data_IF_504268785946
#
_entry.id   IF_504268785946
#
_cell.length_a   1.000
_cell.length_b   1.000
_cell.length_c   1.000
_cell.angle_alpha   90.00
_cell.angle_beta   90.00
_cell.angle_gamma   90.00
#
_symmetry.space_group_name_H-M   'P 1'
#
loop_
_entity.id
_entity.type
_entity.pdbx_description
1 polymer ?
#
# COMPACT_ATOMS: atom_id res chain seq x y z
N UNK A 1 -21.94 4.99 37.42
CA UNK A 1 -20.83 4.12 37.85
C UNK A 1 -21.02 2.46 37.41
N UNK A 2 -20.70 1.92 36.27
CA UNK A 2 -20.15 0.43 35.81
C UNK A 2 -19.14 0.22 35.90
N UNK A 3 -18.59 -1.19 36.45
CA UNK A 3 -17.38 -1.64 36.37
C UNK A 3 -18.22 -3.22 35.55
N UNK A 4 -18.12 -3.19 34.49
CA UNK A 4 -18.36 -4.37 33.71
C UNK A 4 -16.50 -5.09 33.63
N UNK A 5 -16.54 -6.16 34.45
CA UNK A 5 -15.51 -6.75 34.63
C UNK A 5 -15.65 -7.85 32.68
N UNK A 6 -14.67 -7.79 32.34
CA UNK A 6 -14.65 -9.00 31.05
C UNK A 6 -14.20 -9.78 31.64
N UNK A 7 -15.49 -10.86 31.85
CA UNK A 7 -15.02 -12.27 32.37
C UNK A 7 -15.36 -12.40 30.49
N UNK A 8 -14.87 -13.16 29.65
CA UNK A 8 -14.47 -14.54 28.94
C UNK A 8 -13.55 -14.16 27.82
N UNK A 9 -11.89 -14.43 28.79
CA UNK A 9 -11.15 -14.97 26.94
C UNK A 9 -9.81 -15.77 27.85
N UNK A 10 -9.99 -16.75 28.01
CA UNK A 10 -9.10 -17.72 29.42
C UNK A 10 -8.23 -17.84 29.25
N UNK A 11 -7.44 -17.35 27.80
CA UNK A 11 -5.81 -17.83 27.80
C UNK A 11 -4.71 -16.91 27.27
N UNK A 12 -5.34 -15.79 27.67
CA UNK A 12 -3.93 -14.30 27.38
C UNK A 12 -3.53 -13.56 28.90
N UNK A 13 -2.52 -14.43 28.90
CA UNK A 13 -1.73 -13.51 30.06
C UNK A 13 -0.78 -12.44 30.12
N UNK A 14 -1.15 -11.18 30.78
CA UNK A 14 -0.58 -10.32 30.21
C UNK A 14 0.79 -9.82 31.63
N UNK A 15 2.23 -9.51 31.03
CA UNK A 15 3.33 -9.58 32.03
C UNK A 15 3.82 -7.81 31.69
N UNK A 16 3.93 -7.44 32.75
CA UNK A 16 4.36 -6.45 32.47
C UNK A 16 6.03 -5.91 32.91
N UNK A 17 6.99 -6.21 32.43
CA UNK A 17 8.68 -6.21 32.67
C UNK A 17 9.36 -5.25 32.80
N UNK A 18 9.76 -4.67 33.89
CA UNK A 18 10.81 -3.29 33.93
C UNK A 18 12.17 -3.89 33.88
N UNK A 19 13.07 -3.30 33.53
CA UNK A 19 14.33 -3.95 33.10
C UNK A 19 15.41 -2.67 33.91
N UNK A 20 15.95 -3.22 34.87
CA UNK A 20 17.30 -2.58 34.85
C UNK A 20 18.65 -2.49 33.88
N UNK A 21 18.76 -2.01 33.17
CA UNK A 21 20.24 -2.02 32.51
C UNK A 21 21.09 -1.73 32.81
N UNK A 22 21.47 -1.13 34.16
CA UNK A 22 22.47 -1.65 34.51
C UNK A 22 23.21 -2.57 35.83
N UNK A 23 22.10 -3.32 36.17
CA UNK A 23 21.90 -4.37 36.75
C UNK A 23 21.91 -5.36 36.11
N UNK A 24 21.39 -5.52 34.44
CA UNK A 24 20.95 -6.13 33.88
C UNK A 24 20.14 -7.31 34.73
N UNK A 25 19.11 -6.69 35.30
CA UNK A 25 17.82 -7.58 36.14
C UNK A 25 16.61 -7.17 35.48
N UNK A 26 15.73 -8.14 35.10
CA UNK A 26 14.12 -7.76 34.67
C UNK A 26 12.88 -8.24 36.24
N UNK A 27 12.20 -7.31 36.22
CA UNK A 27 11.25 -7.38 36.91
C UNK A 27 10.20 -8.13 36.15
N UNK A 28 10.05 -8.91 36.43
CA UNK A 28 8.10 -9.53 35.46
C UNK A 28 6.99 -9.47 36.59
N UNK A 29 6.38 -8.80 36.50
CA UNK A 29 4.48 -9.03 36.94
C UNK A 29 3.75 -9.37 36.40
N UNK A 30 2.89 -10.34 36.67
CA UNK A 30 1.60 -10.72 36.29
C UNK A 30 0.95 -9.49 36.83
N UNK A 31 0.03 -9.11 35.33
CA UNK A 31 -1.46 -8.17 35.62
C UNK A 31 -2.14 -8.96 35.37
N UNK A 32 -3.06 -8.93 36.37
CA UNK A 32 -4.32 -9.81 36.81
C UNK A 32 -5.74 -9.11 35.99
N UNK A 33 -5.89 -8.01 36.13
CA UNK A 33 -6.83 -7.35 35.15
C UNK A 33 -6.63 -6.57 34.41
N UNK A 34 -6.66 -6.22 33.25
CA UNK A 34 -6.72 -4.76 31.78
C UNK A 34 -7.95 -4.30 32.38
N UNK A 35 -7.95 -2.55 32.85
CA UNK A 35 -9.18 -2.32 32.98
C UNK A 35 -9.12 -1.18 31.47
N UNK A 36 -10.42 -1.89 30.57
CA UNK A 36 -10.67 -0.67 29.93
C UNK A 36 -12.11 0.50 30.23
N UNK A 37 -11.25 1.83 30.30
CA UNK A 37 -12.02 3.04 30.64
C UNK A 37 -12.62 3.31 29.18
N UNK A 38 -13.95 3.60 29.60
CA UNK A 38 -14.27 4.82 27.92
C UNK A 38 -14.88 5.73 28.97
N UNK A 39 -14.34 7.12 28.44
CA UNK A 39 -14.86 8.72 28.35
C UNK A 39 -16.52 8.62 28.31
N UNK A 40 -16.75 8.86 29.51
CA UNK A 40 -18.40 9.50 29.05
C UNK A 40 -18.83 10.82 29.45
N UNK A 41 -18.68 11.52 28.43
CA UNK A 41 -19.06 13.07 28.84
C UNK A 41 -19.98 13.26 29.82
N UNK A 42 -20.04 13.71 30.52
CA UNK A 42 -21.05 14.31 31.76
C UNK A 42 -22.25 14.83 30.82
N UNK A 43 -23.51 14.81 30.93
CA UNK A 43 -25.25 15.51 30.86
C UNK A 43 -24.85 16.71 30.03
N UNK A 44 -25.15 17.28 29.13
CA UNK A 44 -25.26 19.07 28.47
C UNK A 44 -25.87 19.63 29.54
N UNK A 45 -25.49 20.71 29.71
CA UNK A 45 -26.66 21.68 30.33
C UNK A 45 -26.92 22.42 28.94
N UNK A 46 -28.70 22.65 28.85
CA UNK A 46 -29.23 23.20 27.84
C UNK A 46 -28.85 24.59 27.22
N UNK A 47 -28.70 24.64 26.00
CA UNK A 47 -28.46 25.13 25.43
C UNK A 47 -28.84 27.21 25.56
N UNK A 48 -30.23 26.99 25.70
CA UNK A 48 -31.11 27.74 25.93
C UNK A 48 -30.70 28.91 27.25
N UNK A 49 -30.33 27.83 28.29
CA UNK A 49 -30.50 28.98 29.51
C UNK A 49 -29.09 29.89 29.14
N UNK A 50 -28.10 29.21 28.73
CA UNK A 50 -26.73 29.80 28.31
C UNK A 50 -26.31 30.86 27.52
N UNK A 51 -27.60 30.80 26.48
CA UNK A 51 -27.49 32.02 25.57
C UNK A 51 -28.03 33.33 26.26
N UNK A 52 -29.24 33.23 26.98
CA UNK A 52 -30.48 34.32 27.68
C UNK A 52 -29.34 35.34 28.88
N UNK A 53 -28.09 34.35 29.04
CA UNK A 53 -27.38 35.14 30.20
C UNK A 53 -26.43 35.52 29.75
N UNK A 54 -25.96 35.19 28.30
CA UNK A 54 -24.81 36.05 27.84
C UNK A 54 -24.96 37.15 26.43
N UNK A 55 -26.74 37.18 26.56
CA UNK A 55 -27.18 38.65 25.61
C UNK A 55 -27.23 39.46 26.40
N UNK A 56 -27.93 39.16 27.63
CA UNK A 56 -28.28 40.11 28.97
C UNK A 56 -26.52 40.93 29.20
N UNK A 57 -25.97 39.70 29.41
CA UNK A 57 -24.50 41.03 29.48
C UNK A 57 -23.74 41.39 28.38
N UNK A 58 -23.82 40.75 27.23
CA UNK A 58 -23.26 41.70 26.49
C UNK A 58 -24.24 42.86 26.31
N UNK A 59 -25.37 43.01 26.27
CA UNK A 59 -26.08 44.51 26.40
C UNK A 59 -25.70 45.52 27.75
N UNK A 60 -25.61 45.03 28.55
CA UNK A 60 -24.93 45.35 30.27
C UNK A 60 -23.75 45.73 29.89
N UNK A 61 -22.91 44.83 29.40
CA UNK A 61 -21.30 45.78 29.08
C UNK A 61 -21.78 47.23 27.89
N UNK A 62 -22.37 46.81 27.26
CA UNK A 62 -22.58 48.16 25.89
C UNK A 62 -23.10 49.05 26.42
N UNK A 63 -24.22 48.68 27.57
CA UNK A 63 -24.66 50.26 28.07
C UNK A 63 -23.91 50.78 29.15
N UNK A 64 -23.43 50.21 30.29
CA UNK A 64 -22.67 50.31 31.25
C UNK A 64 -21.14 50.21 31.21
N UNK A 65 -20.59 49.23 30.09
CA UNK A 65 -19.15 48.76 30.42
C UNK A 65 -18.55 50.12 30.30
N UNK A 66 -17.33 50.06 30.76
CA UNK A 66 -16.31 50.99 30.13
C UNK A 66 -15.66 50.30 28.75
N UNK A 67 -14.55 51.71 28.66
CA UNK A 67 -13.74 51.86 27.36
C UNK A 67 -13.16 50.75 26.95
N UNK A 68 -12.90 49.77 27.49
CA UNK A 68 -12.00 48.37 27.75
C UNK A 68 -12.91 47.65 27.63
N UNK A 69 -14.10 47.34 28.57
CA UNK A 69 -15.00 46.51 28.09
C UNK A 69 -15.71 46.32 26.97
N UNK A 70 -16.11 47.56 25.88
CA UNK A 70 -17.19 47.75 24.78
C UNK A 70 -15.38 47.30 23.77
N UNK A 71 -14.37 47.53 24.13
CA UNK A 71 -13.38 47.06 23.18
C UNK A 71 -13.29 45.63 22.86
N UNK A 72 -13.56 45.27 24.01
CA UNK A 72 -12.82 43.74 24.51
C UNK A 72 -13.99 42.86 23.70
N UNK A 73 -15.59 43.19 23.71
CA UNK A 73 -17.07 42.69 23.36
C UNK A 73 -17.36 43.14 22.23
N UNK A 74 -16.27 43.85 21.48
CA UNK A 74 -16.48 44.26 19.78
C UNK A 74 -15.25 43.23 19.56
N UNK A 75 -14.39 42.98 19.76
CA UNK A 75 -13.16 41.98 19.19
C UNK A 75 -13.89 40.59 19.19
N UNK A 76 -14.74 40.28 20.31
CA UNK A 76 -15.26 39.19 20.49
C UNK A 76 -16.09 38.80 19.63
N UNK A 77 -17.20 40.00 18.90
CA UNK A 77 -18.12 40.25 17.96
C UNK A 77 -17.37 39.70 16.60
N UNK A 78 -16.16 40.79 15.98
CA UNK A 78 -15.48 40.38 15.04
C UNK A 78 -14.66 38.93 15.18
N UNK A 79 -14.10 38.69 16.19
CA UNK A 79 -13.69 36.92 16.17
C UNK A 79 -14.58 35.95 15.82
N UNK A 80 -15.56 36.61 16.50
CA UNK A 80 -17.00 35.37 16.13
C UNK A 80 -16.91 35.55 14.75
N UNK A 81 -16.38 34.78 13.53
CA UNK A 81 -16.30 34.52 12.30
C UNK A 81 -17.54 33.38 12.55
N UNK A 82 -18.44 33.98 10.94
CA UNK A 82 -19.82 33.23 11.31
C UNK A 82 -19.48 32.34 10.58
N UNK A 83 -20.04 31.23 10.50
CA UNK A 83 -19.51 29.35 10.25
C UNK A 83 -20.33 29.55 8.61
N UNK A 84 -21.38 30.82 8.60
CA UNK A 84 -21.64 30.85 7.38
C UNK A 84 -20.90 31.69 6.28
N UNK A 85 -19.99 32.24 6.95
CA UNK A 85 -18.88 32.83 6.50
C UNK A 85 -18.07 32.41 5.53
N UNK A 86 -17.69 31.21 6.41
CA UNK A 86 -16.53 29.65 5.90
C UNK A 86 -16.91 29.04 5.09
N UNK A 87 -18.44 28.70 5.29
CA UNK A 87 -19.50 28.10 3.90
C UNK A 87 -19.25 28.62 2.43
N UNK A 88 -19.85 29.88 2.65
CA UNK A 88 -19.41 30.71 1.63
C UNK A 88 -17.83 30.99 1.05
N UNK A 89 -17.44 30.95 2.17
CA UNK A 89 -15.49 31.49 1.09
C UNK A 89 -14.86 29.70 0.78
N UNK A 90 -15.67 28.77 1.23
CA UNK A 90 -15.44 27.27 1.15
C UNK A 90 -16.20 27.09 -0.39
N UNK A 91 -17.29 27.23 0.20
CA UNK A 91 -17.75 27.13 -1.44
C UNK A 91 -17.79 27.64 -2.78
N UNK A 92 -17.33 29.29 -3.05
CA UNK A 92 -16.58 29.82 -4.21
C UNK A 92 -15.46 29.02 -4.12
N UNK A 93 -14.35 28.67 -2.88
CA UNK A 93 -13.49 27.95 -2.96
C UNK A 93 -13.71 26.93 -3.79
N UNK A 94 -14.83 25.92 -3.55
CA UNK A 94 -14.86 24.85 -4.15
C UNK A 94 -15.02 24.84 -5.65
N UNK A 95 -16.06 25.92 -6.01
CA UNK A 95 -16.76 26.26 -7.00
C UNK A 95 -15.72 27.00 -8.13
N UNK A 96 -14.59 27.69 -7.49
CA UNK A 96 -13.42 27.72 -8.46
C UNK A 96 -12.53 27.24 -8.73
N UNK A 97 -12.30 25.43 -7.47
CA UNK A 97 -11.45 24.24 -7.64
C UNK A 97 -12.52 23.24 -8.90
N UNK A 98 -13.93 23.68 -9.00
CA UNK A 98 -14.58 22.74 -9.70
C UNK A 98 -14.62 23.48 -11.05
N UNK A 99 -14.41 24.85 -11.41
CA UNK A 99 -14.52 25.13 -12.59
C UNK A 99 -13.42 25.55 -13.41
N UNK A 100 -12.16 25.55 -12.69
CA UNK A 100 -10.78 25.16 -13.25
C UNK A 100 -10.85 23.83 -13.46
N UNK A 101 -11.65 22.73 -13.19
CA UNK A 101 -11.59 21.33 -12.89
C UNK A 101 -12.34 21.12 -14.28
N UNK A 102 -13.58 21.49 -14.72
CA UNK A 102 -14.44 21.73 -15.82
C UNK A 102 -13.76 22.13 -16.77
N UNK A 103 -13.11 23.00 -16.94
CA UNK A 103 -12.07 23.28 -18.60
C UNK A 103 -11.26 22.23 -18.45
N UNK A 104 -11.01 21.09 -18.13
CA UNK A 104 -9.75 20.04 -18.05
C UNK A 104 -10.52 19.11 -18.98
N UNK A 105 -11.74 18.69 -18.63
CA UNK A 105 -12.57 17.52 -19.06
C UNK A 105 -13.23 17.46 -20.69
N UNK A 106 -11.80 17.61 -21.02
CA UNK A 106 -12.25 17.67 -22.68
C UNK A 106 -10.91 16.53 -22.93
N UNK A 107 -10.85 15.41 -22.28
CA UNK A 107 -10.68 14.38 -23.54
C UNK A 107 -10.75 12.80 -22.61
N UNK A 108 -11.45 11.72 -23.05
CA UNK A 108 -12.21 10.62 -22.86
C UNK A 108 -11.21 9.87 -23.07
N UNK A 109 -9.90 10.07 -23.21
CA UNK A 109 -8.87 9.15 -23.88
C UNK A 109 -7.85 9.67 -22.90
N UNK A 110 -7.95 9.50 -21.62
CA UNK A 110 -6.65 10.03 -20.82
C UNK A 110 -6.88 9.88 -19.48
N UNK A 111 -8.01 8.99 -18.61
CA UNK A 111 -7.68 8.34 -17.43
C UNK A 111 -6.33 7.52 -17.43
N UNK A 112 -5.26 8.38 -17.02
CA UNK A 112 -4.12 7.22 -17.21
C UNK A 112 -4.44 6.77 -15.55
N UNK A 113 -4.48 5.51 -16.29
CA UNK A 113 -4.88 3.99 -15.41
C UNK A 113 -3.59 3.76 -13.98
N UNK A 114 -3.43 4.71 -13.57
CA UNK A 114 -2.87 4.98 -12.04
C UNK A 114 -2.64 3.44 -11.83
N UNK A 115 -1.95 2.61 -11.67
CA UNK A 115 -1.98 1.12 -10.96
C UNK A 115 -2.07 -0.09 -12.07
N UNK A 116 -2.60 0.08 -13.02
CA UNK A 116 -2.79 -0.83 -14.08
C UNK A 116 -1.86 -1.05 -14.47
N UNK A 117 -1.17 -2.56 -14.91
CA UNK A 117 -0.58 -2.50 -16.18
C UNK A 117 -0.82 -2.45 -17.62
N UNK A 118 0.01 -2.47 -18.41
CA UNK A 118 -0.25 -2.20 -19.67
C UNK A 118 -1.52 -3.23 -20.43
N UNK A 119 -2.26 -2.75 -20.60
CA UNK A 119 -3.99 -3.40 -21.59
C UNK A 119 -3.61 -2.99 -22.84
N UNK A 120 -3.81 -4.00 -23.29
CA UNK A 120 -4.10 -4.04 -25.08
C UNK A 120 -5.74 -4.25 -25.15
N UNK A 121 -6.55 -3.13 -25.16
CA UNK A 121 -8.12 -3.23 -25.34
C UNK A 121 -8.73 -3.92 -27.02
N UNK A 122 -7.41 -4.32 -27.79
CA UNK A 122 -7.52 -4.34 -29.29
C UNK A 122 -7.68 -5.68 -29.75
N UNK A 123 -7.73 -6.78 -28.67
CA UNK A 123 -7.55 -8.48 -28.72
C UNK A 123 -8.22 -8.77 -28.14
N UNK A 124 -8.68 -10.13 -29.19
CA UNK A 124 -9.98 -10.81 -28.65
C UNK A 124 -9.03 -12.44 -27.89
N UNK A 125 -7.72 -12.70 -27.84
CA UNK A 125 -6.79 -13.14 -27.07
C UNK A 125 -7.02 -13.32 -25.68
N UNK A 126 -6.70 -13.75 -24.69
CA UNK A 126 -6.93 -13.64 -23.28
C UNK A 126 -5.37 -13.35 -22.92
N UNK A 127 -4.38 -13.83 -23.96
CA UNK A 127 -3.23 -14.18 -23.08
C UNK A 127 -2.04 -12.71 -24.15
N UNK A 128 -2.84 -11.98 -25.35
CA UNK A 128 -2.54 -10.73 -25.62
C UNK A 128 -3.42 -9.52 -24.87
N UNK A 129 -3.91 -9.61 -24.01
CA UNK A 129 -4.46 -8.85 -23.52
C UNK A 129 -3.86 -8.01 -22.72
N UNK A 130 -2.99 -8.34 -22.06
CA UNK A 130 -1.60 -8.09 -21.26
C UNK A 130 -0.13 -8.44 -21.48
N UNK A 131 0.29 -7.78 -22.90
CA UNK A 131 1.18 -8.37 -23.51
C UNK A 131 3.00 -8.42 -22.64
N UNK A 132 3.60 -9.54 -22.99
CA UNK A 132 4.33 -9.54 -21.62
C UNK A 132 6.18 -8.27 -22.38
N UNK A 133 5.65 -8.02 -23.81
CA UNK A 133 6.80 -6.64 -23.89
C UNK A 133 6.14 -5.58 -23.33
N UNK A 134 5.02 -4.85 -22.81
CA UNK A 134 4.65 -4.09 -21.99
C UNK A 134 4.93 -4.69 -20.16
N UNK A 135 4.93 -5.64 -19.89
CA UNK A 135 5.27 -5.98 -18.88
C UNK A 135 7.07 -6.31 -17.96
N UNK A 136 7.76 -7.07 -19.24
CA UNK A 136 9.16 -6.53 -19.19
C UNK A 136 9.53 -5.98 -19.88
N UNK A 137 10.32 -5.07 -19.54
CA UNK A 137 11.12 -3.99 -20.58
C UNK A 137 12.12 -4.64 -21.33
N UNK A 138 12.28 -4.22 -22.67
CA UNK A 138 13.44 -4.33 -23.56
C UNK A 138 14.51 -4.39 -23.39
N UNK A 139 14.96 -3.52 -22.55
CA UNK A 139 16.18 -3.68 -22.07
C UNK A 139 16.58 -4.64 -20.70
N UNK A 140 15.52 -5.50 -20.23
CA UNK A 140 15.66 -6.48 -19.06
C UNK A 140 15.22 -7.88 -19.87
N UNK A 141 15.21 -7.94 -20.61
CA UNK A 141 14.40 -9.12 -21.64
C UNK A 141 15.24 -10.16 -22.19
N UNK A 142 16.71 -9.51 -22.90
CA UNK A 142 17.63 -10.68 -22.58
C UNK A 142 18.15 -11.25 -21.07
N UNK A 143 18.29 -10.75 -20.09
CA UNK A 143 18.72 -10.82 -18.55
C UNK A 143 17.97 -11.90 -18.46
N UNK A 144 16.41 -11.52 -18.29
CA UNK A 144 15.34 -12.41 -17.76
C UNK A 144 15.03 -14.02 -18.60
N UNK A 145 15.38 -13.76 -19.71
CA UNK A 145 15.21 -14.70 -20.74
C UNK A 145 16.36 -15.88 -20.63
N UNK A 146 17.82 -15.30 -20.56
CA UNK A 146 19.30 -16.25 -20.13
C UNK A 146 18.66 -16.51 -18.65
N UNK A 147 18.32 -16.10 -17.71
CA UNK A 147 17.53 -16.38 -16.28
C UNK A 147 16.25 -17.56 -16.61
N UNK A 148 15.78 -17.22 -17.18
CA UNK A 148 14.74 -17.99 -17.03
C UNK A 148 14.94 -19.69 -17.79
N UNK A 149 15.90 -19.74 -18.98
CA UNK A 149 16.71 -21.13 -19.70
C UNK A 149 17.46 -21.35 -18.72
N UNK A 150 18.18 -21.04 -17.88
CA UNK A 150 18.89 -21.43 -16.38
C UNK A 150 18.01 -21.79 -15.78
N UNK A 151 16.97 -21.53 -15.23
CA UNK A 151 16.23 -22.07 -14.37
C UNK A 151 15.92 -22.84 -14.55
N UNK A 152 15.32 -22.93 -16.12
CA UNK A 152 13.90 -24.33 -16.38
C UNK A 152 15.17 -25.38 -16.80
N UNK A 153 16.30 -25.07 -17.39
CA UNK A 153 17.08 -26.59 -17.22
C UNK A 153 17.17 -27.20 -15.51
N UNK A 154 17.42 -26.38 -14.77
CA UNK A 154 17.84 -27.30 -13.82
C UNK A 154 16.33 -27.87 -13.03
N UNK A 155 14.97 -27.09 -12.89
CA UNK A 155 13.92 -27.89 -12.98
C UNK A 155 13.52 -29.08 -13.64
N UNK A 156 13.88 -28.97 -15.00
CA UNK A 156 13.59 -30.01 -15.43
C UNK A 156 14.58 -31.04 -15.27
N UNK A 157 16.09 -31.05 -15.08
CA UNK A 157 16.74 -31.65 -13.94
C UNK A 157 16.22 -32.37 -13.12
N UNK A 158 15.46 -31.75 -12.28
CA UNK A 158 15.36 -31.85 -11.05
C UNK A 158 16.01 -31.75 -10.18
N UNK A 159 16.82 -30.75 -10.42
CA UNK A 159 17.94 -29.50 -9.53
C UNK A 159 17.32 -28.54 -8.95
N UNK A 160 16.06 -28.41 -8.51
CA UNK A 160 14.69 -27.33 -7.85
C UNK A 160 15.82 -26.56 -6.37
N UNK A 161 16.25 -27.13 -5.74
CA UNK A 161 16.89 -26.67 -4.82
C UNK A 161 17.86 -25.99 -5.31
N UNK A 162 18.72 -26.21 -6.40
CA UNK A 162 20.02 -25.98 -6.19
C UNK A 162 19.58 -24.32 -7.56
N UNK A 163 18.28 -24.03 -7.84
CA UNK A 163 17.67 -23.19 -8.56
C UNK A 163 17.53 -22.06 -7.36
N UNK A 164 16.93 -22.83 -6.57
CA UNK A 164 16.28 -21.84 -5.32
C UNK A 164 17.46 -21.06 -4.11
N UNK A 165 18.78 -22.21 -4.52
CA UNK A 165 19.38 -21.65 -3.93
C UNK A 165 20.75 -20.55 -4.62
N UNK A 166 20.83 -20.64 -5.80
CA UNK A 166 21.29 -20.10 -6.58
C UNK A 166 20.73 -18.46 -7.27
N UNK A 167 19.51 -19.16 -7.40
CA UNK A 167 19.02 -17.75 -8.31
C UNK A 167 17.43 -16.98 -6.92
N UNK A 168 17.77 -17.94 -5.67
CA UNK A 168 16.86 -17.67 -4.85
C UNK A 168 15.14 -17.65 -5.22
N UNK A 169 14.57 -18.51 -5.67
CA UNK A 169 13.60 -18.36 -6.05
C UNK A 169 12.59 -18.91 -5.05
N UNK A 170 11.21 -18.88 -5.07
CA UNK A 170 10.39 -18.97 -4.26
C UNK A 170 9.43 -20.22 -4.45
N UNK A 171 8.91 -21.36 -3.26
CA UNK A 171 8.51 -22.24 -4.07
C UNK A 171 6.95 -22.46 -4.44
N UNK A 172 6.67 -21.41 -4.57
CA UNK A 172 5.19 -20.90 -5.24
C UNK A 172 6.14 -20.73 -6.96
N UNK A 173 6.76 -20.36 -7.25
CA UNK A 173 7.58 -19.91 -8.58
C UNK A 173 7.87 -21.65 -9.12
N UNK A 174 8.77 -22.10 -8.12
CA UNK A 174 9.67 -24.00 -8.91
C UNK A 174 8.03 -24.42 -8.93
N UNK A 175 6.95 -24.45 -7.93
CA UNK A 175 6.01 -25.15 -8.53
C UNK A 175 4.87 -24.32 -10.05
N UNK A 176 4.98 -23.60 -10.27
CA UNK A 176 4.86 -23.01 -11.66
C UNK A 176 5.15 -23.34 -12.44
N UNK A 177 6.87 -23.19 -12.65
CA UNK A 177 7.75 -23.80 -13.79
C UNK A 177 7.88 -25.45 -14.02
N UNK A 178 7.24 -26.37 -12.65
CA UNK A 178 7.57 -27.50 -12.54
C UNK A 178 6.15 -27.92 -13.59
N UNK A 179 5.17 -27.14 -13.26
CA UNK A 179 3.74 -27.25 -13.81
C UNK A 179 3.98 -27.00 -15.53
N UNK A 180 4.66 -26.18 -15.60
CA UNK A 180 4.43 -25.38 -17.03
C UNK A 180 5.63 -26.33 -18.28
N UNK A 181 6.78 -26.88 -17.13
CA UNK A 181 7.48 -27.99 -18.02
C UNK A 181 6.96 -29.16 -18.11
N UNK A 182 5.90 -29.58 -17.23
CA UNK A 182 5.50 -31.13 -17.23
C UNK A 182 4.32 -31.17 -18.48
N UNK A 183 3.42 -30.00 -18.59
CA UNK A 183 2.33 -29.98 -19.39
C UNK A 183 2.27 -29.73 -20.67
N UNK A 184 4.15 -29.68 -21.25
CA UNK A 184 4.32 -29.75 -22.50
C UNK A 184 5.08 -31.19 -22.56
N UNK A 185 4.41 -31.61 -23.00
CA UNK A 185 4.60 -33.13 -23.63
C UNK A 185 5.77 -32.48 -25.45
N UNK A 186 4.71 -32.03 -25.76
CA UNK A 186 5.25 -31.25 -27.04
C UNK A 186 4.93 -29.55 -26.87
N UNK A 187 6.06 -28.44 -27.35
CA UNK A 187 6.02 -27.36 -27.20
C UNK A 187 6.01 -27.21 -28.51
N UNK A 188 4.64 -25.91 -28.87
CA UNK A 188 5.03 -24.67 -29.64
C UNK A 188 6.37 -23.92 -27.92
N UNK A 189 7.64 -24.06 -28.61
CA UNK A 189 8.60 -23.50 -27.47
C UNK A 189 8.71 -22.16 -26.93
N UNK A 190 7.59 -20.73 -27.70
CA UNK A 190 7.24 -19.83 -27.67
C UNK A 190 6.29 -19.77 -26.04
N UNK A 191 5.47 -20.85 -25.90
CA UNK A 191 4.50 -20.68 -24.66
C UNK A 191 5.34 -20.89 -23.32
N UNK A 192 6.12 -22.16 -23.64
CA UNK A 192 6.96 -22.32 -22.37
C UNK A 192 7.94 -21.23 -21.85
N UNK A 193 8.23 -20.69 -23.00
CA UNK A 193 9.13 -19.52 -22.96
C UNK A 193 8.64 -18.22 -21.94
N UNK A 194 7.48 -17.90 -22.78
CA UNK A 194 6.74 -16.57 -22.09
C UNK A 194 6.31 -17.40 -20.92
N UNK A 195 5.77 -18.66 -20.59
CA UNK A 195 5.57 -18.69 -19.18
C UNK A 195 6.47 -19.35 -17.72
N UNK A 196 7.76 -18.94 -18.66
CA UNK A 196 9.27 -19.78 -17.89
C UNK A 196 9.51 -18.28 -17.65
N UNK A 197 9.40 -17.33 -18.48
CA UNK A 197 9.92 -15.53 -18.00
C UNK A 197 9.32 -14.85 -16.97
N UNK A 198 8.01 -15.23 -17.40
CA UNK A 198 6.85 -14.69 -15.93
C UNK A 198 6.74 -15.09 -15.33
N UNK A 199 7.23 -16.54 -14.80
CA UNK A 199 7.62 -16.90 -13.70
C UNK A 199 8.78 -16.62 -12.97
N UNK A 200 9.55 -16.34 -13.67
CA UNK A 200 11.04 -15.79 -13.27
C UNK A 200 10.90 -14.33 -13.06
N UNK A 201 10.13 -13.39 -13.58
CA UNK A 201 10.10 -12.41 -12.93
C UNK A 201 9.01 -11.68 -12.19
N UNK A 202 7.91 -12.83 -12.01
CA UNK A 202 6.94 -13.03 -10.71
C UNK A 202 8.28 -13.23 -9.34
N UNK A 203 9.08 -13.78 -9.84
CA UNK A 203 9.99 -14.06 -8.42
C UNK A 203 10.62 -13.12 -7.98
N UNK A 204 10.76 -12.06 -8.83
CA UNK A 204 11.80 -10.92 -8.57
C UNK A 204 10.82 -10.01 -8.00
N UNK A 205 9.24 -9.39 -8.53
CA UNK A 205 8.45 -8.92 -7.60
C UNK A 205 7.95 -9.31 -6.54
N UNK A 206 7.69 -10.51 -6.45
CA UNK A 206 7.32 -11.20 -4.57
C UNK A 206 8.37 -10.84 -3.88
N UNK A 207 9.87 -10.80 -4.20
CA UNK A 207 10.98 -11.17 -3.08
C UNK A 207 11.01 -9.40 -3.15
N UNK A 208 10.76 -8.67 -4.20
CA UNK A 208 10.71 -7.01 -4.28
C UNK A 208 9.75 -6.91 -3.16
N UNK A 209 8.22 -7.27 -3.12
CA UNK A 209 7.64 -6.90 -2.63
C UNK A 209 7.58 -7.27 -1.25
N UNK A 210 8.05 -8.89 -0.59
CA UNK A 210 8.59 -9.07 0.74
C UNK A 210 9.70 -8.44 1.27
N UNK A 211 10.82 -8.28 1.08
CA UNK A 211 12.21 -7.87 1.09
C UNK A 211 12.48 -6.05 1.42
N UNK A 212 11.86 -5.29 0.38
CA UNK A 212 12.40 -4.32 -0.05
C UNK A 212 10.97 -3.80 0.60
N UNK A 213 11.14 -2.40 1.62
CA UNK A 213 10.26 -1.43 1.87
C UNK A 213 10.79 -0.14 1.68
N UNK A 214 11.67 0.16 1.28
CA UNK A 214 12.58 1.39 1.16
C UNK A 214 14.07 1.28 1.59
N UNK A 215 14.85 2.24 0.58
CA UNK A 215 16.27 2.15 0.55
C UNK A 215 16.77 3.40 0.44
N UNK A 216 18.25 3.65 0.58
CA UNK A 216 19.26 5.19 0.19
C UNK A 216 18.78 5.19 -1.33
N UNK A 217 18.61 6.00 -2.03
CA UNK A 217 18.55 6.33 -3.35
C UNK A 217 20.19 5.72 -4.02
N UNK A 218 21.08 5.88 -3.51
CA UNK A 218 22.52 5.57 -4.11
C UNK A 218 22.80 4.27 -3.90
N UNK A 219 21.81 3.58 -2.75
CA UNK A 219 22.19 2.04 -2.94
C UNK A 219 20.90 0.96 -3.48
N UNK A 220 20.24 1.76 -3.69
CA UNK A 220 18.49 1.48 -3.97
C UNK A 220 18.78 -0.13 -5.41
N UNK A 221 19.56 0.05 -6.11
CA UNK A 221 19.80 -1.02 -7.16
C UNK A 221 20.19 -2.00 -6.34
N UNK A 222 21.60 -1.61 -5.44
CA UNK A 222 22.26 -2.99 -4.76
C UNK A 222 21.44 -3.56 -3.96
N UNK A 223 21.11 -2.85 -3.07
CA UNK A 223 19.81 -3.90 -1.92
C UNK A 223 18.90 -4.58 -2.47
N UNK A 224 18.21 -4.06 -3.51
CA UNK A 224 16.99 -4.68 -4.36
C UNK A 224 17.94 -5.71 -5.01
N UNK A 225 18.81 -5.90 -5.73
CA UNK A 225 19.61 -6.84 -6.44
C UNK A 225 19.80 -7.90 -5.65
N UNK A 226 20.24 -7.29 -3.91
CA UNK A 226 20.37 -8.40 -3.37
C UNK A 226 19.40 -9.27 -2.53
N UNK A 227 18.53 -8.56 -2.32
CA UNK A 227 17.12 -9.00 -1.69
C UNK A 227 16.35 -9.58 -2.85
N UNK A 228 16.06 -9.49 -4.12
CA UNK A 228 15.34 -10.35 -5.56
C UNK A 228 16.33 -10.95 -6.16
N UNK A 229 17.64 -10.99 -5.90
CA UNK A 229 18.36 -11.79 -6.84
C UNK A 229 18.64 -11.45 -8.49
N UNK A 230 17.78 -10.16 -8.40
CA UNK A 230 17.55 -10.26 -9.95
C UNK A 230 18.69 -9.55 -10.62
N UNK A 231 19.19 -9.49 -11.72
CA UNK A 231 19.48 -8.53 -12.59
C UNK A 231 19.72 -6.92 -12.19
N UNK A 232 21.32 -6.13 -12.61
CA UNK A 232 21.41 -4.88 -12.20
C UNK A 232 20.16 -4.45 -12.58
N UNK A 233 20.37 -4.26 -14.30
CA UNK A 233 19.12 -4.10 -15.07
C UNK A 233 17.54 -3.65 -14.24
N UNK A 234 17.13 -4.87 -14.00
CA UNK A 234 15.74 -4.89 -13.29
C UNK A 234 15.89 -5.18 -11.89
N UNK A 235 16.60 -4.65 -11.51
CA UNK A 235 17.01 -3.93 -9.95
C UNK A 235 16.30 -2.57 -9.64
N UNK A 236 17.39 -2.00 -10.78
CA UNK A 236 16.96 -0.60 -11.07
C UNK A 236 15.88 0.23 -11.55
N UNK A 237 15.13 -1.09 -12.49
CA UNK A 237 13.98 -0.42 -12.70
C UNK A 237 12.98 -0.64 -11.87
N UNK A 238 12.81 -1.90 -11.24
CA UNK A 238 12.43 -2.03 -10.19
C UNK A 238 11.99 -1.22 -9.19
N UNK A 239 13.62 -0.36 -8.98
CA UNK A 239 13.25 0.69 -8.03
C UNK A 239 12.51 2.12 -8.72
N UNK A 240 12.70 2.34 -10.22
CA UNK A 240 12.12 3.34 -11.14
C UNK A 240 10.34 3.40 -10.78
N UNK A 241 9.98 2.24 -10.98
CA UNK A 241 8.42 1.62 -11.39
C UNK A 241 7.85 1.40 -9.65
N UNK A 242 8.34 1.28 -8.97
CA UNK A 242 8.05 0.97 -7.95
C UNK A 242 8.35 1.86 -6.84
N UNK A 243 9.09 2.72 -6.86
CA UNK A 243 9.51 3.34 -5.32
C UNK A 243 9.24 4.93 -5.86
N UNK A 244 9.49 6.00 -4.80
CA UNK A 244 9.22 7.46 -4.93
C UNK A 244 10.36 7.73 -3.89
N UNK A 245 10.75 9.04 -4.07
CA UNK A 245 11.84 9.74 -3.12
C UNK A 245 10.87 10.46 -2.36
N UNK A 246 11.43 10.11 -1.05
CA UNK A 246 10.66 10.53 -0.19
C UNK A 246 10.84 12.06 0.60
N UNK A 247 9.77 13.01 -0.25
CA UNK A 247 10.44 14.67 -0.21
C UNK A 247 9.53 15.36 1.13
N UNK A 248 9.27 14.33 2.15
CA UNK A 248 8.69 14.44 3.71
C UNK A 248 9.97 14.65 4.43
N UNK A 249 11.31 14.18 4.00
CA UNK A 249 12.60 14.73 4.95
C UNK A 249 13.37 15.27 4.65
N UNK A 250 13.78 16.30 5.23
CA UNK A 250 14.32 17.22 5.15
C UNK A 250 15.88 16.88 4.58
N UNK A 251 16.27 15.99 4.56
CA UNK A 251 18.07 15.50 4.82
C UNK A 251 18.37 14.12 3.84
N UNK A 252 17.53 13.45 3.97
CA UNK A 252 17.87 11.82 2.85
C UNK A 252 17.01 11.63 1.65
N UNK A 253 18.12 11.38 0.26
CA UNK A 253 17.06 10.88 -0.70
C UNK A 253 16.96 9.65 -0.25
N UNK A 254 16.04 8.99 0.47
CA UNK A 254 15.86 8.16 0.84
C UNK A 254 14.24 7.37 -0.43
N UNK A 255 14.51 6.38 -1.33
CA UNK A 255 13.60 5.72 -1.99
C UNK A 255 12.21 4.99 -0.56
N UNK A 256 10.80 5.54 -1.32
CA UNK A 256 9.95 4.49 -0.44
C UNK A 256 8.88 4.39 -0.99
N UNK A 257 8.31 2.88 -1.02
CA UNK A 257 6.87 2.69 -1.42
C UNK A 257 5.81 3.07 -1.04
N UNK A 258 4.68 3.67 -1.89
CA UNK A 258 3.52 4.46 -1.30
C UNK A 258 2.36 3.20 -1.61
N UNK A 259 1.55 4.17 -1.06
CA UNK A 259 0.38 2.67 -1.31
C UNK A 259 -0.13 2.46 -2.77
N UNK A 260 -0.02 3.50 -3.48
CA UNK A 260 -0.36 3.07 -4.95
C UNK A 260 0.87 2.47 -5.62
N UNK A 261 1.92 2.47 -5.22
CA UNK A 261 2.64 1.67 -6.17
C UNK A 261 2.79 0.38 -5.50
N UNK A 262 2.75 0.34 -4.27
CA UNK A 262 2.34 -1.33 -3.56
C UNK A 262 0.90 -2.06 -4.62
N UNK A 263 -0.05 -1.33 -4.75
CA UNK A 263 -0.90 -1.88 -4.98
C UNK A 263 -0.67 -2.59 -6.28
N UNK A 264 0.08 -1.12 -7.15
CA UNK A 264 0.57 -1.63 -8.45
C UNK A 264 1.18 -2.44 -8.40
N UNK A 265 2.43 -3.15 -7.88
CA UNK A 265 3.11 -4.10 -8.03
C UNK A 265 2.39 -5.27 -7.54
N UNK A 266 0.93 -5.46 -7.17
CA UNK A 266 -0.05 -6.23 -6.55
C UNK A 266 -0.53 -6.78 -8.17
N UNK A 267 -0.98 -5.58 -8.85
CA UNK A 267 -1.83 -6.06 -9.97
C UNK A 267 -0.53 -6.32 -11.03
N UNK A 268 0.27 -6.40 -10.91
CA UNK A 268 1.70 -6.77 -11.79
C UNK A 268 1.89 -8.06 -11.59
N UNK A 269 2.16 -8.10 -10.06
CA UNK A 269 2.35 -9.65 -9.98
C UNK A 269 0.64 -10.79 -10.26
N UNK A 270 -0.29 -10.20 -9.96
CA UNK A 270 -1.21 -10.89 -10.52
C UNK A 270 -0.97 -11.53 -11.81
N UNK A 271 -1.26 -10.15 -12.75
CA UNK A 271 -0.75 -10.18 -14.50
C UNK A 271 -0.07 -11.42 -14.75
N UNK A 272 1.06 -11.55 -13.99
CA UNK A 272 2.33 -12.18 -14.41
C UNK A 272 1.99 -13.65 -13.84
N UNK A 273 1.67 -13.90 -12.66
CA UNK A 273 1.24 -14.83 -12.07
C UNK A 273 -0.02 -15.95 -13.10
N UNK A 274 -1.02 -14.82 -13.57
CA UNK A 274 -2.26 -15.34 -14.77
C UNK A 274 -1.17 -15.99 -15.61
N UNK A 275 -0.08 -15.13 -16.63
CA UNK A 275 0.61 -15.36 -17.45
C UNK A 275 1.05 -16.64 -17.34
N UNK A 276 1.91 -16.64 -16.19
CA UNK A 276 2.70 -18.04 -16.11
C UNK A 276 1.96 -19.10 -15.66
N UNK A 277 0.61 -19.00 -15.53
CA UNK A 277 -0.41 -20.43 -14.84
C UNK A 277 -1.52 -20.32 -16.29
N UNK A 278 -1.31 -19.74 -17.34
CA UNK A 278 -2.05 -19.75 -18.24
C UNK A 278 -3.73 -19.35 -17.81
N UNK A 279 -3.46 -18.25 -17.54
CA UNK A 279 -5.15 -18.27 -17.07
C UNK A 279 -6.15 -19.21 -15.99
N UNK A 280 -5.42 -20.17 -15.70
CA UNK A 280 -6.03 -21.23 -15.53
C UNK A 280 -5.86 -21.76 -13.87
N UNK A 281 -5.47 -21.07 -12.95
CA UNK A 281 -4.89 -20.86 -11.73
C UNK A 281 -5.70 -20.55 -10.62
N UNK A 282 -5.44 -21.59 -9.09
CA UNK A 282 -5.86 -21.06 -8.05
C UNK A 282 -5.02 -19.85 -7.34
N UNK A 283 -6.15 -18.96 -6.95
CA UNK A 283 -5.46 -17.93 -6.48
C UNK A 283 -5.07 -17.52 -5.24
N UNK A 284 -4.88 -18.27 -4.48
CA UNK A 284 -5.06 -19.01 -2.97
C UNK A 284 -4.23 -18.87 -2.40
N UNK A 285 -2.89 -19.12 -3.33
CA UNK A 285 -1.19 -19.94 -3.44
C UNK A 285 -0.30 -18.45 -3.66
N UNK A 286 -1.07 -17.81 -4.75
CA UNK A 286 -0.24 -16.15 -5.01
C UNK A 286 -0.41 -15.62 -3.43
N UNK A 287 -1.91 -15.38 -3.41
CA UNK A 287 -2.33 -14.59 -2.19
C UNK A 287 -1.47 -14.28 -1.10
N UNK A 288 -1.37 -15.89 -0.88
CA UNK A 288 -0.16 -15.84 0.82
C UNK A 288 1.44 -15.62 0.26
N UNK A 289 1.75 -15.67 -1.13
CA UNK A 289 3.29 -14.52 -1.71
C UNK A 289 3.00 -13.48 -1.72
N UNK A 290 2.03 -13.20 -1.69
CA UNK A 290 1.86 -11.37 -1.64
C UNK A 290 1.50 -10.57 -0.49
N UNK A 291 1.35 -11.68 0.61
CA UNK A 291 0.77 -11.21 2.10
C UNK A 291 -0.49 -10.40 2.21
N UNK A 292 -1.47 -10.30 0.94
CA UNK A 292 -2.56 -9.91 0.91
C UNK A 292 -3.33 -10.12 1.85
N UNK A 293 -4.37 -9.27 2.85
CA UNK A 293 -5.71 -9.79 3.23
C UNK A 293 -6.60 -9.89 2.07
N UNK A 294 -7.70 -10.83 2.63
CA UNK A 294 -8.88 -11.50 1.99
C UNK A 294 -9.85 -9.94 1.56
N UNK A 295 -9.79 -9.30 2.12
CA UNK A 295 -10.60 -7.44 2.03
C UNK A 295 -10.00 -6.89 0.46
N UNK A 296 -8.48 -7.13 0.40
CA UNK A 296 -7.76 -6.50 -0.78
C UNK A 296 -7.84 -7.38 -2.23
N UNK A 297 -7.87 -8.97 -1.63
CA UNK A 297 -8.80 -9.87 -2.95
C UNK A 297 -9.53 -9.43 -3.71
N UNK A 298 -10.94 -8.93 -2.90
CA UNK A 298 -12.22 -8.62 -3.55
C UNK A 298 -11.96 -7.21 -4.89
N UNK A 299 -11.42 -6.06 -4.01
CA UNK A 299 -11.38 -5.23 -4.78
C UNK A 299 -10.27 -5.68 -6.07
N UNK A 300 -8.98 -6.54 -5.97
CA UNK A 300 -8.34 -6.71 -7.40
C UNK A 300 -9.25 -7.29 -8.58
N UNK A 301 -10.26 -8.63 -7.70
CA UNK A 301 -11.16 -9.17 -8.46
C UNK A 301 -11.77 -8.26 -9.67
N UNK A 302 -12.60 -6.84 -9.15
CA UNK A 302 -13.18 -6.36 -10.03
C UNK A 302 -12.70 -5.62 -10.95
N UNK A 303 -11.23 -5.25 -10.75
CA UNK A 303 -10.13 -4.44 -11.83
C UNK A 303 -9.38 -5.41 -12.76
N UNK A 304 -9.69 -7.07 -12.82
CA UNK A 304 -8.85 -7.04 -13.67
C UNK A 304 -10.54 -8.40 -14.52
#
# INVERSE_FOLDING_TARGET
>A
MFLTSLSHCHHIRYFVCAVDRKKKTMKISHVRSLFLLSRTDTKPRTEAEASDDAVTKAELVQQFGGKRGKRNLQSRIEGRVTTEKIAEDEARALQNTISSQVGKISTESAIVTEGLPPYNPNTDKVDETYPLEGLIAASEWKEVESTAELVASLVKANRADEAKQKYGLLDITVQILGNALRETSEPLVEDVRRKTQSAVYLNYLLRFNSSVRGASKRAASLIIQEATSAPSKTAERLSIDFMREDTATRDHSRLIRTQSDSDRLVMYSLVLWLTAVGFSGEITEIYKALRLSLTKYVKSKICL
#
